data_IF_654444736115
#
_entry.id   IF_654444736115
#
_cell.length_a   1.000
_cell.length_b   1.000
_cell.length_c   1.000
_cell.angle_alpha   90.00
_cell.angle_beta   90.00
_cell.angle_gamma   90.00
#
_symmetry.space_group_name_H-M   'P 1'
#
loop_
_entity.id
_entity.type
_entity.pdbx_description
1 polymer ?
#
# COMPACT_ATOMS: atom_id res chain seq x y z
N UNK A 1 -3.77 12.16 -7.83
CA UNK A 1 -3.79 10.90 -7.78
C UNK A 1 -2.64 10.03 -7.15
N UNK A 2 -1.97 9.17 -7.31
CA UNK A 2 -1.37 7.70 -6.18
C UNK A 2 0.04 8.10 -6.98
N UNK A 3 0.92 8.61 -6.20
CA UNK A 3 2.65 8.72 -6.94
C UNK A 3 3.14 7.61 -6.75
N UNK A 4 2.92 6.57 -6.60
CA UNK A 4 3.05 5.41 -6.72
C UNK A 4 2.58 4.73 -8.11
N UNK A 5 1.59 4.42 -8.29
CA UNK A 5 0.74 3.90 -9.34
C UNK A 5 -0.12 4.58 -10.51
N UNK A 6 0.11 5.95 -9.75
CA UNK A 6 -0.45 6.52 -11.13
C UNK A 6 -2.42 6.94 -10.36
N UNK A 7 -2.76 5.99 -10.06
CA UNK A 7 -4.00 6.08 -9.86
C UNK A 7 -5.06 7.09 -9.22
N UNK A 8 -6.61 7.53 -10.09
CA UNK A 8 -6.98 8.40 -9.59
C UNK A 8 -7.37 8.35 -8.31
N UNK A 9 -7.31 9.14 -7.00
CA UNK A 9 -7.27 8.97 -5.63
C UNK A 9 -9.06 9.34 -5.47
N UNK A 10 -9.87 8.82 -5.02
CA UNK A 10 -10.96 9.42 -4.26
C UNK A 10 -10.30 10.11 -3.41
N UNK A 11 -11.34 11.63 -3.39
CA UNK A 11 -10.97 12.68 -1.83
C UNK A 11 -12.57 11.60 -0.81
N UNK A 12 -11.09 11.49 0.28
CA UNK A 12 -11.63 10.38 1.51
C UNK A 12 -10.80 9.54 2.00
N UNK A 13 -10.84 8.85 0.68
CA UNK A 13 -10.35 7.83 0.64
C UNK A 13 -8.85 7.03 0.87
N UNK A 14 -7.60 8.35 0.42
CA UNK A 14 -6.26 7.83 0.17
C UNK A 14 -5.53 8.65 1.67
N UNK A 15 -4.08 8.01 1.65
CA UNK A 15 -3.62 8.16 2.08
C UNK A 15 -2.62 9.08 1.67
N UNK A 16 -1.84 9.96 2.78
CA UNK A 16 -0.71 11.27 2.10
C UNK A 16 0.31 10.56 2.83
N UNK A 17 1.63 11.02 2.58
CA UNK A 17 2.99 11.08 2.85
C UNK A 17 3.94 12.46 2.46
N UNK A 18 4.44 12.75 3.04
CA UNK A 18 5.13 13.75 2.52
C UNK A 18 4.93 14.99 1.70
N UNK A 19 3.42 15.19 1.76
CA UNK A 19 2.79 16.07 0.47
C UNK A 19 2.73 15.16 -0.55
N UNK A 20 2.73 13.66 -0.44
CA UNK A 20 2.16 13.14 -1.65
C UNK A 20 1.52 12.43 -1.79
N UNK A 21 0.32 12.10 -2.49
CA UNK A 21 -0.87 11.60 -2.02
C UNK A 21 -0.39 10.06 -2.70
N UNK A 22 -1.05 8.79 -1.87
CA UNK A 22 -0.69 7.34 -2.24
C UNK A 22 -2.17 6.54 -1.61
N UNK A 23 -2.32 5.51 -2.71
CA UNK A 23 -3.29 4.67 -2.13
C UNK A 23 -3.45 4.02 -0.60
N UNK A 24 -4.36 3.97 0.04
CA UNK A 24 -4.28 3.46 1.23
C UNK A 24 -3.76 2.22 1.31
N UNK A 25 -4.35 1.11 0.76
CA UNK A 25 -4.13 -0.11 0.63
C UNK A 25 -3.49 -0.57 -1.29
N UNK A 26 -2.91 -0.98 -2.19
CA UNK A 26 -1.19 -1.61 -1.29
C UNK A 26 -0.04 -0.54 -0.87
N UNK A 27 -0.56 0.55 -1.98
CA UNK A 27 0.87 1.62 -1.58
C UNK A 27 1.07 2.09 -0.46
N UNK A 28 0.47 2.64 -0.01
CA UNK A 28 1.04 3.14 1.20
C UNK A 28 1.85 2.44 2.70
N UNK A 29 0.78 1.09 2.70
CA UNK A 29 1.17 0.06 3.07
C UNK A 29 2.13 -0.25 3.23
N UNK A 30 2.66 -0.39 1.91
CA UNK A 30 3.90 -1.44 1.24
C UNK A 30 5.12 -0.36 1.16
N UNK A 31 5.02 1.04 1.01
CA UNK A 31 6.15 1.68 1.45
C UNK A 31 6.25 2.59 2.67
N UNK A 32 5.39 2.59 3.24
CA UNK A 32 5.48 3.09 4.62
C UNK A 32 4.58 2.58 5.55
N UNK A 33 4.23 1.04 5.53
CA UNK A 33 4.15 0.53 6.46
C UNK A 33 4.63 -0.53 7.15
N UNK A 34 4.75 -0.67 8.72
CA UNK A 34 5.67 -1.16 9.44
C UNK A 34 6.61 -2.54 8.47
N UNK A 35 7.46 -2.20 8.71
CA UNK A 35 8.76 -2.97 7.97
C UNK A 35 8.97 -4.32 8.53
N UNK A 36 8.15 -4.51 9.38
CA UNK A 36 8.80 -5.29 10.76
C UNK A 36 7.97 -6.09 10.95
N UNK A 37 7.63 -7.46 10.16
CA UNK A 37 7.00 -8.97 10.43
C UNK A 37 7.50 -9.36 9.33
N UNK A 38 8.94 -10.26 9.34
CA UNK A 38 9.43 -10.94 8.69
C UNK A 38 8.54 -12.31 9.54
N UNK A 39 7.62 -13.18 9.36
CA UNK A 39 7.02 -14.29 9.15
C UNK A 39 5.37 -14.20 8.77
N UNK A 40 5.18 -14.72 8.04
CA UNK A 40 3.87 -15.06 8.02
C UNK A 40 2.82 -14.37 7.04
N UNK A 41 2.18 -14.35 6.01
CA UNK A 41 1.16 -13.86 5.14
C UNK A 41 1.82 -13.54 3.97
N UNK A 42 2.85 -14.59 3.04
CA UNK A 42 2.97 -15.07 1.63
C UNK A 42 3.35 -16.21 1.57
N UNK A 43 1.86 -16.96 2.66
CA UNK A 43 1.63 -18.40 1.78
C UNK A 43 0.35 -18.01 0.77
N UNK A 44 0.82 -17.57 -0.14
CA UNK A 44 -0.07 -17.88 -1.24
C UNK A 44 0.11 -19.71 -1.57
N UNK A 45 0.04 -20.58 -0.47
CA UNK A 45 -0.17 -21.69 -1.03
C UNK A 45 -1.45 -21.98 -1.99
N UNK A 46 -0.64 -21.87 -3.34
CA UNK A 46 -1.29 -22.82 -4.11
C UNK A 46 -1.15 -23.83 -3.70
N UNK A 47 -2.70 -24.36 -3.29
CA UNK A 47 -2.70 -25.94 -3.59
C UNK A 47 -2.82 -26.21 -4.64
N UNK A 48 -1.42 -27.40 -4.32
CA UNK A 48 -1.69 -28.15 -6.27
C UNK A 48 -1.94 -29.40 -5.70
#
# INVERSE_FOLDING_TARGET
>A
KCEKCGKTLTSGGHAEHEGKPYCNHPCYAAMFGPKGFGRGGAESHTFK
#
